data_IF_544775540338
#
_entry.id   IF_544775540338
#
_cell.length_a   1.000
_cell.length_b   1.000
_cell.length_c   1.000
_cell.angle_alpha   90.00
_cell.angle_beta   90.00
_cell.angle_gamma   90.00
#
_symmetry.space_group_name_H-M   'P 1'
#
loop_
_entity.id
_entity.type
_entity.pdbx_description
1 polymer ?
#
# COMPACT_ATOMS: atom_id res chain seq x y z
N UNK A 1 26.77 -19.67 -9.63
CA UNK A 1 25.11 -19.08 -9.57
C UNK A 1 25.26 -17.82 -9.30
N UNK A 2 24.34 -17.28 -10.10
CA UNK A 2 24.63 -15.66 -9.99
C UNK A 2 23.32 -14.66 -9.23
N UNK A 3 23.57 -13.64 -8.84
CA UNK A 3 22.68 -12.99 -7.68
C UNK A 3 21.57 -12.79 -8.51
N UNK A 4 21.85 -12.75 -9.98
CA UNK A 4 19.90 -12.68 -10.35
C UNK A 4 19.77 -13.85 -10.37
N UNK A 5 19.58 -14.94 -10.28
CA UNK A 5 19.63 -16.94 -10.58
C UNK A 5 19.18 -16.58 -8.88
N UNK A 6 19.71 -16.15 -7.54
CA UNK A 6 19.16 -15.67 -6.56
C UNK A 6 18.17 -15.03 -6.42
N UNK A 7 17.95 -13.92 -6.85
CA UNK A 7 16.66 -13.12 -6.98
C UNK A 7 15.50 -13.60 -8.05
N UNK A 8 15.98 -14.24 -8.96
CA UNK A 8 14.80 -15.08 -9.69
C UNK A 8 13.90 -15.98 -8.64
N UNK A 9 15.02 -16.86 -8.21
CA UNK A 9 14.58 -17.68 -6.86
C UNK A 9 13.47 -17.21 -5.72
N UNK A 10 14.40 -15.85 -5.84
CA UNK A 10 13.50 -15.36 -4.47
C UNK A 10 11.93 -15.06 -4.84
N UNK A 11 12.04 -14.23 -6.10
CA UNK A 11 10.70 -14.05 -7.12
C UNK A 11 9.77 -15.11 -7.63
N UNK A 12 10.16 -15.78 -7.85
CA UNK A 12 9.69 -17.33 -8.48
C UNK A 12 9.19 -17.71 -6.55
N UNK A 13 9.60 -18.07 -5.76
CA UNK A 13 9.75 -18.73 -4.92
C UNK A 13 7.84 -17.72 -3.70
N UNK A 14 7.21 -18.65 -4.35
CA UNK A 14 5.96 -18.62 -3.84
C UNK A 14 5.54 -17.50 -3.16
N UNK A 15 5.32 -16.07 -3.95
CA UNK A 15 4.55 -15.15 -3.25
C UNK A 15 3.11 -15.63 -3.11
N UNK A 16 2.35 -16.31 -4.16
CA UNK A 16 1.28 -16.74 -3.63
C UNK A 16 0.76 -17.96 -3.06
N UNK A 17 1.64 -18.61 -3.14
CA UNK A 17 1.23 -20.10 -1.97
C UNK A 17 2.38 -19.28 -0.05
N UNK A 18 2.92 -18.80 0.45
CA UNK A 18 3.22 -17.83 1.45
C UNK A 18 2.19 -16.38 1.37
N UNK A 19 1.67 -15.96 0.64
CA UNK A 19 0.45 -14.62 0.94
C UNK A 19 -0.73 -15.78 1.49
N UNK A 20 -1.13 -17.07 1.06
CA UNK A 20 -2.24 -18.02 0.98
C UNK A 20 -1.83 -18.29 2.74
N UNK A 21 -0.60 -18.84 3.33
CA UNK A 21 -0.65 -19.14 4.45
C UNK A 21 -0.06 -18.62 5.76
N UNK A 22 0.65 -17.54 4.91
CA UNK A 22 1.24 -16.39 6.58
C UNK A 22 0.26 -15.92 7.61
N UNK A 23 0.34 -16.04 8.61
CA UNK A 23 -0.13 -15.39 9.46
C UNK A 23 0.14 -13.80 9.46
N UNK A 24 1.28 -13.21 9.22
CA UNK A 24 1.64 -11.82 8.70
C UNK A 24 2.06 -11.74 7.49
N UNK A 25 1.23 -11.41 6.22
CA UNK A 25 1.73 -11.26 4.94
C UNK A 25 2.32 -9.57 4.89
N UNK A 26 2.20 -9.25 5.67
CA UNK A 26 3.39 -7.85 5.44
C UNK A 26 4.70 -8.07 6.22
N UNK A 27 4.88 -9.09 7.02
CA UNK A 27 6.09 -9.38 7.42
C UNK A 27 6.93 -9.98 6.58
N UNK A 28 6.60 -11.01 5.66
CA UNK A 28 7.10 -11.74 4.78
C UNK A 28 7.56 -10.29 3.50
N UNK A 29 6.79 -9.77 2.56
CA UNK A 29 6.56 -8.52 1.63
C UNK A 29 8.15 -7.76 2.15
N UNK A 30 8.23 -7.15 3.32
CA UNK A 30 9.03 -6.52 4.43
C UNK A 30 10.45 -7.04 4.28
N UNK A 31 10.53 -8.35 4.83
CA UNK A 31 11.71 -9.04 4.72
C UNK A 31 12.24 -9.76 3.14
N UNK A 32 11.35 -10.02 2.03
CA UNK A 32 11.48 -10.26 0.73
C UNK A 32 12.44 -8.66 -0.13
N UNK A 33 11.75 -7.48 0.66
CA UNK A 33 11.82 -6.42 0.11
C UNK A 33 13.78 -6.44 0.62
N UNK A 34 13.94 -6.77 1.90
CA UNK A 34 15.03 -6.78 2.41
C UNK A 34 16.12 -7.42 1.83
N UNK A 35 15.72 -8.74 1.58
CA UNK A 35 16.83 -9.55 0.93
C UNK A 35 17.18 -9.22 -0.77
N UNK A 36 16.14 -8.31 -1.22
CA UNK A 36 16.29 -8.21 -2.17
C UNK A 36 17.61 -6.31 -2.17
N UNK A 37 17.12 -5.94 -1.42
CA UNK A 37 18.20 -4.71 -0.96
C UNK A 37 19.24 -5.38 -0.53
N UNK A 38 19.50 -6.29 0.19
CA UNK A 38 21.09 -6.90 0.15
C UNK A 38 21.44 -7.15 -1.14
N UNK A 39 20.58 -8.33 -1.72
CA UNK A 39 21.22 -8.79 -3.17
C UNK A 39 21.47 -7.23 -4.22
N UNK A 40 20.81 -6.35 -4.40
CA UNK A 40 21.45 -5.28 -4.75
C UNK A 40 22.54 -4.25 -3.86
N UNK A 41 22.83 -4.43 -2.65
CA UNK A 41 24.60 -4.07 -2.13
C UNK A 41 25.41 -4.76 -2.90
N UNK A 42 25.19 -6.47 -2.65
CA UNK A 42 26.23 -7.46 -3.27
C UNK A 42 26.29 -7.21 -5.00
N UNK A 43 25.31 -6.54 -5.46
CA UNK A 43 25.60 -6.36 -6.81
C UNK A 43 26.23 -5.45 -7.42
N UNK A 44 26.06 -4.52 -6.44
CA UNK A 44 27.14 -3.36 -6.78
C UNK A 44 28.15 -3.28 -6.29
N UNK A 45 28.66 -3.88 -5.58
CA UNK A 45 29.98 -4.72 -5.04
C UNK A 45 30.71 -5.03 -6.54
N UNK A 46 29.98 -6.03 -6.93
CA UNK A 46 30.42 -6.91 -7.61
C UNK A 46 30.67 -6.06 -8.92
N UNK A 47 29.65 -4.46 -9.68
CA UNK A 47 30.24 -4.02 -10.85
C UNK A 47 31.25 -3.35 -10.25
N UNK A 48 31.09 -3.24 -9.04
CA UNK A 48 32.45 -2.02 -8.89
C UNK A 48 33.71 -2.83 -9.09
N UNK A 49 33.85 -3.68 -8.31
CA UNK A 49 34.84 -4.77 -8.69
C UNK A 49 35.01 -5.26 -10.11
N UNK A 50 34.34 -5.46 -10.68
CA UNK A 50 34.65 -5.57 -12.15
C UNK A 50 35.09 -4.26 -12.77
N UNK A 51 35.01 -3.00 -12.30
CA UNK A 51 35.31 -1.65 -13.16
C UNK A 51 36.49 -1.37 -12.78
N UNK A 52 36.75 -1.73 -11.49
CA UNK A 52 38.29 -1.47 -10.97
C UNK A 52 39.29 -2.87 -11.29
N UNK A 53 39.01 -3.86 -12.16
CA UNK A 53 39.80 -4.77 -12.79
C UNK A 53 39.79 -4.29 -14.11
N UNK A 54 39.02 -3.84 -14.61
CA UNK A 54 38.91 -2.67 -15.86
C UNK A 54 39.79 -1.63 -15.81
N UNK A 55 39.63 -1.02 -15.01
CA UNK A 55 41.16 0.51 -14.74
C UNK A 55 41.87 -0.28 -14.56
N UNK A 56 42.31 -1.05 -13.88
CA UNK A 56 43.45 -2.10 -13.57
C UNK A 56 44.48 -2.41 -15.01
N UNK A 57 43.89 -3.15 -15.93
CA UNK A 57 43.95 -3.55 -16.99
C UNK A 57 44.45 -2.41 -18.06
N UNK A 58 43.63 -1.19 -17.83
CA UNK A 58 43.95 0.29 -18.67
C UNK A 58 45.35 0.60 -18.06
N UNK A 59 45.04 1.06 -16.94
CA UNK A 59 46.49 1.67 -16.29
C UNK A 59 47.99 0.66 -16.45
N UNK A 60 47.67 -0.80 -16.75
CA UNK A 60 48.95 -1.19 -17.55
C UNK A 60 49.54 -0.98 -18.36
N UNK A 61 48.24 -1.45 -20.06
CA UNK A 61 48.09 -0.30 -20.89
C UNK A 61 48.82 1.06 -21.22
N UNK A 62 48.71 1.75 -20.45
CA UNK A 62 48.79 3.28 -20.24
C UNK A 62 50.27 3.13 -19.82
N UNK A 63 50.45 2.34 -18.61
CA UNK A 63 52.27 2.66 -18.50
C UNK A 63 53.04 1.52 -19.44
N UNK A 64 52.47 0.58 -20.14
CA UNK A 64 53.58 0.26 -21.68
C UNK A 64 53.47 1.08 -22.45
N UNK A 65 52.40 2.24 -22.67
CA UNK A 65 52.12 3.00 -23.62
C UNK A 65 53.53 4.20 -23.48
N UNK A 66 53.59 4.10 -22.34
CA UNK A 66 54.18 5.72 -21.63
C UNK A 66 55.74 5.11 -21.91
N UNK A 67 56.04 3.90 -21.26
CA UNK A 67 57.44 3.20 -21.52
C UNK A 67 57.86 3.73 -23.16
N UNK A 68 56.91 3.21 -24.34
CA UNK A 68 57.14 2.99 -25.47
C UNK A 68 57.23 4.49 -25.99
N UNK A 69 56.58 5.65 -25.48
CA UNK A 69 56.77 7.05 -25.33
C UNK A 69 58.22 7.17 -24.99
N UNK A 70 58.63 6.87 -24.09
CA UNK A 70 60.32 6.87 -22.97
C UNK A 70 61.47 5.96 -23.61
N UNK A 71 61.34 5.22 -24.83
CA UNK A 71 62.18 4.55 -25.35
C UNK A 71 62.22 5.08 -26.87
N UNK A 72 61.49 6.06 -27.55
CA UNK A 72 61.12 6.75 -28.46
C UNK A 72 62.13 7.92 -27.93
N UNK A 73 61.91 8.60 -27.11
CA UNK A 73 62.35 10.02 -26.84
C UNK A 73 64.25 9.64 -26.68
N UNK A 74 64.31 8.36 -25.95
CA UNK A 74 65.48 7.88 -25.89
C UNK A 74 66.21 7.73 -27.49
N UNK A 75 65.62 7.14 -28.17
CA UNK A 75 65.66 6.87 -29.79
C UNK A 75 66.41 8.49 -30.35
N UNK A 76 65.67 9.18 -30.41
CA UNK A 76 65.63 10.43 -30.43
C UNK A 76 67.07 11.50 -30.51
N UNK A 77 67.65 10.96 -28.86
CA UNK A 77 68.62 11.50 -28.31
C UNK A 77 69.62 11.09 -28.67
N UNK A 78 69.30 9.38 -28.72
CA UNK A 78 70.72 8.78 -29.69
C UNK A 78 71.26 9.07 -31.10
N UNK A 79 70.39 9.67 -31.72
CA UNK A 79 70.39 9.86 -32.96
C UNK A 79 70.75 11.11 -32.78
N UNK A 80 70.39 12.19 -32.16
CA UNK A 80 71.05 13.43 -32.33
C UNK A 80 72.71 13.70 -32.30
N UNK A 81 73.15 12.77 -31.29
CA UNK A 81 74.26 12.95 -30.56
C UNK A 81 75.51 11.36 -31.97
N UNK A 82 74.69 11.18 -33.19
CA UNK A 82 75.29 10.05 -34.18
C UNK A 82 75.39 8.72 -33.74
N UNK A 83 74.68 8.25 -32.10
CA UNK A 83 74.69 7.03 -31.87
C UNK A 83 73.54 5.73 -32.22
N UNK A 84 73.82 5.37 -33.31
CA UNK A 84 72.53 4.98 -34.77
C UNK A 84 72.14 3.50 -33.81
N UNK A 85 73.54 2.98 -33.06
CA UNK A 85 73.46 1.54 -32.50
C UNK A 85 72.43 1.62 -31.33
N UNK A 86 72.81 2.50 -30.75
CA UNK A 86 71.67 3.12 -29.49
C UNK A 86 70.06 3.21 -29.84
N UNK A 87 70.09 4.38 -30.68
CA UNK A 87 68.79 4.19 -31.11
C UNK A 87 68.18 3.30 -31.94
N UNK A 88 68.78 2.11 -32.94
CA UNK A 88 68.39 1.00 -32.67
C UNK A 88 67.63 -0.10 -31.83
N UNK A 89 68.54 -0.14 -30.89
CA UNK A 89 67.90 -0.79 -29.52
C UNK A 89 67.55 -0.38 -28.65
N UNK A 90 67.09 1.09 -28.67
CA UNK A 90 66.25 1.81 -28.10
C UNK A 90 64.54 1.42 -28.70
N UNK A 91 64.56 1.51 -30.19
CA UNK A 91 63.59 1.11 -31.21
C UNK A 91 63.03 -0.19 -30.80
N UNK A 92 64.29 -1.21 -30.56
CA UNK A 92 63.54 -2.37 -30.56
C UNK A 92 62.50 -2.53 -28.96
N UNK A 93 63.25 -1.76 -27.93
CA UNK A 93 62.03 -1.84 -26.70
C UNK A 93 61.78 -0.80 -26.93
N UNK A 94 61.31 -0.11 -27.57
CA UNK A 94 59.57 0.94 -27.88
C UNK A 94 59.13 -0.35 -28.47
N UNK A 95 58.90 -0.94 -29.60
CA UNK A 95 58.41 -1.97 -29.81
C UNK A 95 57.88 -3.14 -29.68
N UNK A 96 58.59 -3.57 -28.38
CA UNK A 96 58.80 -4.50 -27.18
C UNK A 96 57.31 -3.70 -26.55
N UNK A 97 57.39 -2.74 -25.62
CA UNK A 97 56.50 -1.72 -25.04
C UNK A 97 55.14 -1.88 -25.81
N UNK A 98 55.02 -1.38 -27.26
CA UNK A 98 53.88 -1.12 -27.91
C UNK A 98 53.84 -2.88 -28.05
N UNK A 99 54.36 -4.13 -28.60
CA UNK A 99 53.54 -5.37 -28.66
C UNK A 99 52.85 -5.13 -27.22
N UNK A 100 53.01 -5.09 -25.62
CA UNK A 100 52.68 -5.47 -24.44
C UNK A 100 51.65 -4.51 -24.34
N UNK A 101 51.19 -3.73 -24.96
CA UNK A 101 49.98 -2.72 -24.40
C UNK A 101 49.21 -3.13 -25.48
N UNK A 102 49.37 -3.48 -26.62
CA UNK A 102 48.66 -3.82 -27.48
C UNK A 102 48.14 -5.27 -27.30
N UNK A 103 48.67 -6.20 -26.08
CA UNK A 103 48.08 -7.41 -25.48
C UNK A 103 47.49 -7.17 -24.62
N UNK A 104 46.87 -6.06 -23.87
CA UNK A 104 45.56 -5.31 -23.01
C UNK A 104 44.62 -5.20 -23.94
N UNK A 105 44.94 -5.04 -25.56
CA UNK A 105 43.45 -4.51 -26.21
C UNK A 105 42.40 -5.78 -25.67
N UNK A 106 42.42 -6.78 -26.18
CA UNK A 106 41.53 -8.14 -26.07
C UNK A 106 40.87 -7.96 -24.43
N UNK A 107 41.45 -8.27 -23.50
CA UNK A 107 41.33 -7.96 -21.91
C UNK A 107 40.48 -7.18 -21.69
N UNK A 108 40.94 -5.51 -22.53
CA UNK A 108 40.26 -4.74 -21.75
C UNK A 108 38.69 -4.78 -22.59
N UNK A 109 38.68 -5.09 -23.87
CA UNK A 109 37.10 -5.40 -24.43
C UNK A 109 36.49 -6.20 -23.67
N UNK A 110 37.29 -7.27 -23.49
CA UNK A 110 36.19 -8.55 -22.91
C UNK A 110 35.48 -8.09 -21.17
N UNK A 111 36.76 -7.17 -20.36
CA UNK A 111 36.01 -6.69 -19.51
C UNK A 111 35.23 -5.56 -19.37
N UNK A 112 35.13 -5.00 -20.24
CA UNK A 112 34.43 -3.57 -20.96
C UNK A 112 32.74 -4.31 -20.85
N UNK A 113 33.06 -5.22 -21.33
CA UNK A 113 31.61 -6.61 -21.97
C UNK A 113 31.30 -6.77 -20.43
N UNK A 114 32.09 -7.63 -19.94
CA UNK A 114 31.98 -7.99 -18.18
C UNK A 114 30.50 -6.54 -17.85
N UNK A 115 31.29 -5.36 -17.56
CA UNK A 115 31.31 -4.36 -16.93
C UNK A 115 30.14 -4.19 -17.21
N UNK A 116 29.70 -3.95 -18.39
CA UNK A 116 28.32 -3.34 -18.98
C UNK A 116 26.88 -4.61 -18.85
N UNK A 117 27.31 -5.57 -19.21
CA UNK A 117 26.79 -6.78 -18.74
C UNK A 117 25.80 -6.75 -17.44
N UNK A 118 27.00 -6.74 -16.40
CA UNK A 118 26.66 -6.38 -14.98
C UNK A 118 25.70 -5.20 -14.59
N UNK A 119 26.13 -4.17 -15.00
CA UNK A 119 25.43 -2.64 -14.80
C UNK A 119 23.91 -2.91 -15.81
N UNK A 120 23.82 -3.35 -16.66
CA UNK A 120 22.17 -3.90 -17.13
C UNK A 120 21.49 -4.77 -16.13
N UNK A 121 22.53 -5.58 -15.53
CA UNK A 121 21.87 -6.50 -14.40
C UNK A 121 21.35 -6.09 -13.41
N UNK A 122 22.49 -5.14 -12.67
CA UNK A 122 22.25 -3.99 -11.92
C UNK A 122 20.37 -3.32 -12.09
N UNK A 123 20.37 -2.09 -12.94
CA UNK A 123 19.70 -1.44 -13.36
C UNK A 123 18.16 -2.84 -13.41
N UNK A 124 18.43 -3.70 -14.13
CA UNK A 124 16.88 -4.64 -13.56
C UNK A 124 16.59 -4.98 -12.55
N UNK A 125 17.87 -5.54 -11.84
CA UNK A 125 17.35 -5.54 -10.29
C UNK A 125 16.79 -4.30 -9.41
N UNK A 126 17.27 -2.89 -9.57
CA UNK A 126 16.73 -1.63 -9.39
C UNK A 126 15.38 -1.53 -9.72
N UNK A 127 15.11 -1.78 -10.86
CA UNK A 127 13.72 -1.72 -11.20
C UNK A 127 12.41 -2.84 -10.84
N UNK A 128 13.06 -3.83 -10.46
CA UNK A 128 12.32 -5.31 -10.00
C UNK A 128 11.96 -4.46 -8.39
N UNK A 129 12.94 -3.72 -7.41
CA UNK A 129 12.65 -3.60 -6.67
C UNK A 129 12.03 -2.44 -6.23
N UNK A 130 11.93 -1.30 -6.94
CA UNK A 130 10.92 -0.18 -7.30
C UNK A 130 9.79 -0.84 -7.67
N UNK A 131 9.07 -1.69 -8.60
CA UNK A 131 7.97 -2.61 -8.45
C UNK A 131 7.38 -3.10 -7.53
N UNK A 132 8.61 -4.25 -6.69
CA UNK A 132 8.30 -5.01 -5.69
C UNK A 132 7.53 -4.02 -4.36
N UNK A 133 8.15 -2.21 -4.18
CA UNK A 133 7.97 -1.79 -3.60
C UNK A 133 6.32 -0.86 -3.21
N UNK A 134 6.38 -0.86 -4.81
CA UNK A 134 5.08 -0.54 -5.51
C UNK A 134 4.12 -1.55 -4.86
N UNK A 135 4.33 -2.86 -5.12
CA UNK A 135 2.81 -3.64 -5.04
C UNK A 135 2.61 -4.07 -3.31
N UNK A 136 3.84 -4.24 -2.75
CA UNK A 136 3.87 -3.76 -1.49
C UNK A 136 2.92 -2.98 -0.49
N UNK A 137 3.11 -1.56 -1.19
CA UNK A 137 2.40 -0.29 -1.02
C UNK A 137 1.04 -0.58 -1.44
N UNK A 138 0.47 -1.38 -2.54
CA UNK A 138 -0.53 -1.14 -2.90
C UNK A 138 -1.20 -2.76 -2.19
N UNK A 139 -0.86 -3.81 -1.86
CA UNK A 139 -1.30 -5.24 -1.05
C UNK A 139 -1.36 -4.91 0.58
N UNK A 140 -0.65 -3.71 1.44
CA UNK A 140 -0.79 -3.53 2.34
C UNK A 140 -2.43 -2.23 2.42
N UNK A 141 -2.40 -1.46 1.71
CA UNK A 141 -3.51 -0.78 1.27
C UNK A 141 -5.14 -1.46 1.05
N UNK A 142 -4.99 -2.71 0.47
CA UNK A 142 -6.00 -3.39 0.52
C UNK A 142 -6.18 -3.71 1.18
N UNK A 143 -5.00 -4.67 2.51
CA UNK A 143 -5.16 -5.41 3.59
C UNK A 143 -6.39 -4.60 4.55
N UNK A 144 -5.91 -3.31 4.64
CA UNK A 144 -6.40 -1.98 5.63
C UNK A 144 -7.50 -2.05 4.86
N UNK A 145 -8.10 -1.99 3.71
CA UNK A 145 -9.78 -1.52 3.57
C UNK A 145 -10.31 -2.76 3.84
N UNK A 146 -9.76 -4.32 3.43
CA UNK A 146 -9.93 -5.33 4.20
C UNK A 146 -10.85 -5.71 5.41
N UNK A 147 -9.82 -5.04 6.11
CA UNK A 147 -9.49 -5.04 7.91
C UNK A 147 -10.71 -4.16 7.93
N UNK A 148 -10.98 -2.45 7.54
CA UNK A 148 -12.44 -1.69 7.92
C UNK A 148 -13.11 -1.95 7.35
N UNK A 149 -13.34 -3.11 6.49
CA UNK A 149 -14.89 -3.59 5.56
C UNK A 149 -15.59 -4.89 6.99
N UNK A 150 -14.04 -5.59 7.24
CA UNK A 150 -14.52 -6.69 8.02
C UNK A 150 -14.95 -6.04 9.33
N UNK A 151 -14.39 -4.85 9.76
CA UNK A 151 -14.74 -4.44 11.17
C UNK A 151 -15.93 -3.51 11.36
N UNK A 152 -16.06 -3.10 10.20
CA UNK A 152 -17.95 -2.64 9.15
C UNK A 152 -18.69 -3.64 9.80
N UNK A 153 -18.40 -4.76 9.18
CA UNK A 153 -19.65 -5.53 9.16
C UNK A 153 -19.52 -6.61 10.50
N UNK A 154 -18.21 -6.44 11.42
CA UNK A 154 -18.01 -6.89 12.69
C UNK A 154 -19.33 -6.14 13.70
N UNK A 155 -19.03 -4.48 13.42
CA UNK A 155 -19.81 -4.01 13.93
C UNK A 155 -20.88 -4.19 13.27
N UNK A 156 -21.51 -4.14 12.64
CA UNK A 156 -23.02 -4.66 11.88
C UNK A 156 -23.70 -5.70 12.99
N UNK A 157 -23.07 -6.97 12.44
CA UNK A 157 -23.40 -8.09 13.52
C UNK A 157 -23.38 -7.71 14.88
N UNK A 158 -22.58 -6.65 15.40
CA UNK A 158 -22.69 -6.88 16.54
C UNK A 158 -24.24 -5.81 17.15
N UNK A 159 -24.41 -4.82 16.63
CA UNK A 159 -25.39 -4.04 16.27
C UNK A 159 -26.64 -4.75 16.27
N UNK A 160 -27.10 -5.58 15.09
CA UNK A 160 -27.91 -6.68 14.93
C UNK A 160 -27.96 -7.72 16.45
N UNK A 161 -26.69 -7.86 17.28
CA UNK A 161 -26.76 -8.57 18.89
C UNK A 161 -26.88 -7.72 19.61
N UNK A 162 -27.52 -6.42 19.44
CA UNK A 162 -28.08 -5.94 20.89
C UNK A 162 -29.70 -5.93 20.83
N UNK A 163 -30.10 -6.80 22.19
CA UNK A 163 -31.03 -6.96 22.18
C UNK A 163 -31.83 -5.61 22.74
N UNK A 164 -31.23 -4.61 22.45
CA UNK A 164 -31.44 -3.08 22.79
C UNK A 164 -32.56 -2.45 22.34
N UNK A 165 -32.38 -2.91 20.73
CA UNK A 165 -33.11 -2.36 19.51
C UNK A 165 -34.77 -3.21 19.89
N UNK A 166 -34.83 -4.49 20.36
CA UNK A 166 -36.09 -5.01 20.49
C UNK A 166 -36.85 -4.45 21.90
N UNK A 167 -35.78 -4.47 22.59
CA UNK A 167 -36.54 -3.53 24.16
C UNK A 167 -36.83 -1.99 23.57
N UNK A 168 -35.89 -1.20 22.88
CA UNK A 168 -37.20 -0.38 22.12
C UNK A 168 -37.89 -0.27 21.84
N UNK A 169 -38.39 -1.25 20.53
CA UNK A 169 -39.66 -1.66 20.01
C UNK A 169 -40.78 -2.54 20.78
N UNK A 170 -40.11 -3.08 21.93
CA UNK A 170 -41.17 -3.14 22.91
C UNK A 170 -41.62 -2.25 24.19
N UNK A 171 -40.63 -0.83 24.14
CA UNK A 171 -41.21 -0.11 25.27
C UNK A 171 -41.95 0.85 24.18
N UNK A 172 -41.60 0.98 22.79
CA UNK A 172 -42.93 1.96 22.53
C UNK A 172 -43.90 1.25 22.34
N UNK A 173 -44.34 -0.01 22.02
CA UNK A 173 -45.44 -0.91 21.78
C UNK A 173 -46.57 -0.61 23.43
N UNK A 174 -45.69 -0.86 24.48
CA UNK A 174 -45.99 -0.46 25.60
C UNK A 174 -46.60 0.73 25.69
N UNK A 175 -45.74 2.02 25.17
CA UNK A 175 -46.22 3.18 25.01
C UNK A 175 -47.35 3.80 24.18
N UNK A 176 -47.49 2.93 23.21
CA UNK A 176 -48.60 3.48 22.88
C UNK A 176 -49.83 2.71 23.33
N UNK A 177 -49.75 1.35 23.97
CA UNK A 177 -50.67 0.67 24.58
C UNK A 177 -51.04 1.65 26.20
N UNK A 178 -50.51 2.43 25.97
CA UNK A 178 -50.73 3.38 27.53
C UNK A 178 -51.22 4.33 27.10
N UNK A 179 -50.76 5.22 26.19
CA UNK A 179 -51.72 5.75 25.11
C UNK A 179 -52.86 5.68 24.96
N UNK A 180 -53.36 4.26 23.97
CA UNK A 180 -54.70 4.25 24.02
C UNK A 180 -55.32 4.04 24.90
N UNK A 181 -54.65 3.52 26.22
CA UNK A 181 -55.39 3.36 27.52
C UNK A 181 -55.70 4.73 28.23
N UNK A 182 -55.02 5.58 28.02
CA UNK A 182 -55.15 6.79 28.35
C UNK A 182 -56.40 7.60 27.35
N UNK A 183 -56.52 7.47 26.35
CA UNK A 183 -57.40 8.03 25.38
C UNK A 183 -58.25 7.28 25.91
N UNK A 184 -58.66 5.96 25.66
CA UNK A 184 -59.82 5.39 26.06
C UNK A 184 -60.54 5.73 27.63
N UNK A 185 -59.80 6.09 28.62
CA UNK A 185 -60.47 6.69 29.76
C UNK A 185 -60.73 7.74 29.79
N UNK A 186 -59.94 8.42 28.92
CA UNK A 186 -60.17 9.93 28.72
C UNK A 186 -61.68 10.19 28.02
N UNK A 187 -61.83 9.18 26.84
CA UNK A 187 -62.98 8.92 26.31
C UNK A 187 -64.32 8.73 26.61
N UNK A 188 -64.16 8.06 28.09
CA UNK A 188 -64.85 7.52 29.44
C UNK A 188 -65.44 8.62 30.27
N UNK A 189 -64.47 9.55 30.29
CA UNK A 189 -65.01 10.38 31.13
C UNK A 189 -65.66 11.54 30.73
N UNK A 190 -64.83 11.51 29.07
CA UNK A 190 -66.07 12.92 28.51
C UNK A 190 -67.22 12.17 27.89
N UNK A 191 -67.59 10.85 27.82
CA UNK A 191 -68.94 10.10 27.80
C UNK A 191 -69.58 10.11 29.40
N UNK A 192 -69.19 10.08 30.66
CA UNK A 192 -69.67 10.16 31.76
C UNK A 192 -70.09 11.70 31.74
N UNK A 193 -69.15 12.33 31.36
CA UNK A 193 -69.59 14.36 31.40
C UNK A 193 -70.75 14.76 30.35
N UNK A 194 -70.56 13.60 29.17
CA UNK A 194 -72.07 13.96 28.47
C UNK A 194 -73.15 13.20 28.95
N UNK A 195 -73.20 11.61 29.01
CA UNK A 195 -74.68 11.55 29.59
C UNK A 195 -75.16 12.72 31.13
N UNK A 196 -74.38 13.10 31.55
CA UNK A 196 -74.58 13.67 32.93
C UNK A 196 -75.14 15.03 32.58
N UNK A 197 -74.44 16.09 31.28
CA UNK A 197 -74.72 17.01 30.62
C UNK A 197 -76.19 16.71 29.92
N UNK A 198 -76.54 15.40 29.02
CA UNK A 198 -78.06 15.47 28.79
C UNK A 198 -78.84 14.76 29.36
N UNK A 199 -78.69 14.49 30.98
CA UNK A 199 -79.52 14.23 32.01
C UNK A 199 -79.97 15.24 32.34
N UNK A 200 -78.96 16.24 32.45
CA UNK A 200 -79.64 17.92 33.41
C UNK A 200 -80.45 18.27 31.70
N UNK A 201 -79.87 17.98 30.45
CA UNK A 201 -81.03 18.84 29.65
C UNK A 201 -82.63 18.16 29.11
N UNK A 202 -82.18 16.55 30.00
CA UNK A 202 -83.61 15.70 29.87
C UNK A 202 -84.57 16.19 31.46
N UNK A 203 -84.06 16.38 32.54
CA UNK A 203 -84.64 16.80 33.54
C UNK A 203 -85.14 18.39 33.30
N UNK A 204 -84.62 19.03 32.15
CA UNK A 204 -85.23 20.79 32.21
C UNK A 204 -86.39 20.66 31.34
N UNK A 205 -86.26 19.61 30.95
CA UNK A 205 -87.72 19.73 29.94
C UNK A 205 -88.90 19.14 30.40
N UNK A 206 -88.56 17.63 31.07
CA UNK A 206 -89.50 17.25 32.13
C UNK A 206 -90.25 18.05 33.28
N UNK A 207 -89.77 19.09 33.77
CA UNK A 207 -89.91 19.99 34.82
C UNK A 207 -91.22 21.15 34.06
N UNK A 208 -90.32 21.67 32.71
CA UNK A 208 -91.42 22.53 32.40
C UNK A 208 -92.73 22.15 31.80
N UNK A 209 -92.68 20.94 31.12
CA UNK A 209 -93.77 19.74 30.87
C UNK A 209 -94.81 19.79 32.14
N UNK A 210 -94.04 19.42 33.10
CA UNK A 210 -95.08 19.46 34.33
C UNK A 210 -96.04 20.52 34.75
N UNK A 211 -94.61 21.71 34.49
CA UNK A 211 -95.29 22.84 35.01
C UNK A 211 -96.34 23.61 34.05
N UNK A 212 -96.46 23.50 33.05
CA UNK A 212 -97.22 23.28 31.75
C UNK A 212 -98.94 22.79 31.92
N UNK A 213 -98.57 21.34 32.78
CA UNK A 213 -99.85 20.93 32.49
C UNK A 213 -100.26 21.26 33.91
N UNK A 214 -99.18 21.39 35.22
CA UNK A 214 -99.93 22.14 36.56
C UNK A 214 -100.45 23.39 36.39
N UNK A 215 -100.21 24.07 35.70
CA UNK A 215 -100.93 25.70 34.86
C UNK A 215 -102.47 25.34 34.61
N UNK A 216 -102.32 24.56 33.57
CA UNK A 216 -103.73 23.90 32.83
C UNK A 216 -104.66 23.51 34.11
N UNK A 217 -104.23 22.64 35.09
CA UNK A 217 -105.15 21.85 35.71
C UNK A 217 -105.35 23.25 36.89
N UNK A 218 -104.50 24.23 37.21
CA UNK A 218 -104.71 25.30 38.30
C UNK A 218 -105.58 26.24 37.84
N UNK A 219 -106.36 26.12 36.61
CA UNK A 219 -106.65 27.46 35.51
C UNK A 219 -106.03 29.31 35.82
N UNK A 220 -105.01 28.61 35.60
CA UNK A 220 -104.30 29.92 36.06
C UNK A 220 -103.41 30.15 34.48
N UNK A 221 -104.10 30.87 33.54
CA UNK A 221 -103.58 31.71 32.02
C UNK A 221 -104.04 32.90 31.70
N UNK A 222 -103.19 33.91 31.68
CA UNK A 222 -103.83 35.04 30.99
C UNK A 222 -104.10 33.80 29.41
#
# INVERSE_FOLDING_TARGET
MGVLDRLSRLIRANLNDLLRRAEDPEKILNQALEDMRQALKEARLEVAGAGAELKKLERERQRYAEQAAAWKAKAAEALKIGREDLAREALKRKQQAEALAEGFHEPIEAQQQVVARLKTQLRALEAKIAEAERRRKLLLARKKGVEAAEAVRRMESKVDAHPALEVFEEMEARLLEMEDRHEALASMDREVDLEAELAQLGAEREVDEELAALKRELGLNP
#
